data_IF_306703748883
#
_entry.id   IF_306703748883
#
_cell.length_a   1.000
_cell.length_b   1.000
_cell.length_c   1.000
_cell.angle_alpha   90.00
_cell.angle_beta   90.00
_cell.angle_gamma   90.00
#
_symmetry.space_group_name_H-M   'P 1'
#
loop_
_entity.id
_entity.type
_entity.pdbx_description
1 polymer ?
#
# COMPACT_ATOMS: atom_id res chain seq x y z
N UNK A 1 2.93 -7.56 4.32
CA UNK A 1 2.38 -8.65 3.87
C UNK A 1 2.99 -8.88 3.14
N UNK A 2 4.17 -9.67 2.77
CA UNK A 2 4.64 -9.86 1.26
C UNK A 2 5.67 -11.58 1.37
N UNK A 3 5.13 -11.84 2.31
CA UNK A 3 5.57 -13.66 2.55
C UNK A 3 5.01 -14.63 3.22
N UNK A 4 4.93 -15.50 3.48
CA UNK A 4 3.99 -16.71 3.86
C UNK A 4 4.37 -16.67 5.38
N UNK A 5 5.69 -15.91 5.94
CA UNK A 5 5.86 -15.96 7.39
C UNK A 5 4.68 -15.27 7.68
N UNK A 6 5.13 -13.91 7.24
CA UNK A 6 4.10 -12.38 7.52
C UNK A 6 2.79 -13.01 7.33
N UNK A 7 2.17 -13.55 6.46
CA UNK A 7 0.85 -14.40 6.51
C UNK A 7 0.45 -15.12 7.81
N UNK A 8 1.47 -16.00 8.09
CA UNK A 8 1.01 -16.75 9.11
C UNK A 8 0.81 -15.95 10.54
N UNK A 9 1.88 -15.10 10.66
CA UNK A 9 2.16 -14.70 12.17
C UNK A 9 0.76 -13.58 12.29
N UNK A 10 0.06 -12.65 11.11
CA UNK A 10 -0.82 -12.11 11.38
C UNK A 10 -2.04 -13.24 11.43
N UNK A 11 -2.34 -14.09 10.84
CA UNK A 11 -3.08 -15.16 11.01
C UNK A 11 -3.78 -15.78 12.48
N UNK A 12 -2.69 -15.49 13.50
CA UNK A 12 -2.94 -15.78 14.88
C UNK A 12 -3.27 -14.41 15.41
N UNK A 13 -3.07 -13.60 15.18
CA UNK A 13 -4.15 -12.37 15.33
C UNK A 13 -5.54 -12.25 14.91
N UNK A 14 -5.79 -12.33 13.97
CA UNK A 14 -7.07 -13.17 13.16
C UNK A 14 -7.90 -13.61 13.83
N UNK A 15 -7.29 -15.27 13.91
CA UNK A 15 -7.45 -16.17 14.63
C UNK A 15 -8.36 -15.41 16.05
N UNK A 16 -7.80 -14.96 16.96
CA UNK A 16 -7.66 -14.44 18.38
C UNK A 16 -8.49 -13.15 18.44
N UNK A 17 -8.98 -12.11 17.37
CA UNK A 17 -10.13 -11.62 17.23
C UNK A 17 -11.58 -12.20 16.96
N UNK A 18 -10.85 -13.22 16.45
CA UNK A 18 -12.49 -13.61 15.64
C UNK A 18 -13.18 -14.55 16.91
N UNK A 19 -12.15 -15.03 18.18
CA UNK A 19 -12.93 -15.96 19.04
C UNK A 19 -13.45 -14.48 19.26
N UNK A 20 -13.77 -13.72 20.05
CA UNK A 20 -14.09 -12.48 20.45
C UNK A 20 -15.02 -11.12 20.21
N UNK A 21 -14.87 -11.19 18.65
CA UNK A 21 -15.54 -10.30 17.71
C UNK A 21 -15.97 -10.40 16.49
N UNK A 22 -17.36 -10.07 16.10
CA UNK A 22 -17.49 -9.93 14.60
C UNK A 22 -17.94 -9.16 13.81
N UNK A 23 -16.53 -8.19 14.36
CA UNK A 23 -17.14 -6.68 13.95
C UNK A 23 -16.09 -6.72 12.54
N UNK A 24 -16.51 -6.17 10.95
CA UNK A 24 -15.71 -6.04 9.81
C UNK A 24 -14.31 -6.18 9.79
N UNK A 25 -13.21 -6.89 9.30
CA UNK A 25 -12.21 -6.53 9.85
C UNK A 25 -11.14 -5.89 8.28
N UNK A 26 -10.29 -4.99 8.69
CA UNK A 26 -9.66 -4.03 7.12
C UNK A 26 -8.39 -4.36 7.07
N UNK A 27 -7.75 -4.02 6.21
CA UNK A 27 -6.39 -4.17 6.00
C UNK A 27 -6.02 -2.92 5.20
N UNK A 28 -4.76 -1.87 5.41
CA UNK A 28 -4.27 -1.03 4.67
C UNK A 28 -2.97 -2.04 4.27
N UNK A 29 -3.04 -1.61 3.00
CA UNK A 29 -1.79 -2.28 2.24
C UNK A 29 -0.73 -1.04 1.45
N UNK A 30 0.20 -0.80 1.85
CA UNK A 30 1.12 -0.27 1.94
C UNK A 30 2.26 0.12 1.36
N UNK A 31 3.00 0.78 0.94
CA UNK A 31 4.70 1.06 0.68
C UNK A 31 5.63 2.46 0.53
N UNK A 32 6.43 2.62 1.87
CA UNK A 32 6.86 3.39 2.10
C UNK A 32 7.29 4.57 1.12
N UNK A 33 7.90 4.27 0.36
CA UNK A 33 9.00 4.44 -0.99
C UNK A 33 10.09 5.27 -0.69
N UNK A 34 10.49 6.67 -0.84
CA UNK A 34 11.22 6.82 -0.44
C UNK A 34 11.56 7.94 0.88
N UNK A 35 10.46 7.13 1.70
CA UNK A 35 10.03 7.23 3.43
C UNK A 35 10.59 6.32 4.13
N UNK A 36 10.97 5.22 3.60
CA UNK A 36 11.45 3.93 3.95
C UNK A 36 12.57 3.57 4.50
N UNK A 37 13.00 3.01 5.30
CA UNK A 37 14.29 3.02 5.79
C UNK A 37 14.68 4.14 6.73
N UNK A 38 13.83 4.62 7.67
CA UNK A 38 13.69 5.29 9.09
C UNK A 38 13.63 4.91 10.24
N UNK A 39 14.08 5.41 11.28
CA UNK A 39 13.97 5.23 12.80
C UNK A 39 12.27 4.93 12.71
N UNK A 40 12.27 4.61 14.34
CA UNK A 40 10.69 4.92 14.77
C UNK A 40 10.94 6.16 15.16
N UNK A 41 9.49 6.36 15.50
CA UNK A 41 9.19 7.71 16.42
C UNK A 41 10.05 8.28 17.69
N UNK A 42 10.08 7.47 18.05
CA UNK A 42 10.51 7.66 19.50
C UNK A 42 12.02 7.80 19.73
N UNK A 43 12.88 7.51 18.10
CA UNK A 43 14.21 7.59 17.86
C UNK A 43 14.40 8.42 17.43
N UNK A 44 13.36 9.35 16.97
CA UNK A 44 13.60 11.06 15.96
C UNK A 44 13.05 10.56 14.52
N UNK A 45 12.94 9.30 14.20
CA UNK A 45 12.43 9.30 13.11
C UNK A 45 13.01 9.62 11.42
N UNK A 46 14.37 9.60 11.59
CA UNK A 46 15.28 9.87 10.86
C UNK A 46 14.90 9.05 9.24
N UNK A 47 16.07 9.43 8.65
CA UNK A 47 16.70 7.90 7.42
C UNK A 47 17.84 7.03 8.30
N UNK A 48 17.45 5.92 8.06
CA UNK A 48 18.53 4.98 8.48
C UNK A 48 19.60 5.00 7.38
N UNK A 49 20.35 5.20 7.61
CA UNK A 49 21.43 4.88 5.64
C UNK A 49 21.74 3.77 5.53
N UNK A 50 22.37 3.30 4.36
CA UNK A 50 22.66 2.05 4.41
C UNK A 50 23.90 1.56 5.25
N UNK A 51 24.68 2.42 5.51
CA UNK A 51 26.05 2.31 6.04
C UNK A 51 25.33 1.82 8.17
N UNK A 52 24.50 2.28 7.99
CA UNK A 52 23.67 1.90 9.74
C UNK A 52 22.56 1.15 9.47
N UNK A 53 22.92 0.04 8.76
CA UNK A 53 21.85 -1.07 8.66
C UNK A 53 20.11 -0.71 7.91
N UNK A 54 20.25 0.43 7.23
CA UNK A 54 19.57 0.79 6.43
C UNK A 54 19.37 0.27 5.45
N UNK A 55 18.43 0.22 4.49
CA UNK A 55 17.92 -0.28 2.70
C UNK A 55 17.98 0.86 2.26
N UNK A 56 18.23 0.94 0.17
CA UNK A 56 18.00 1.29 -0.92
C UNK A 56 16.44 1.77 -0.68
N UNK A 57 16.17 2.92 -0.59
CA UNK A 57 15.15 3.20 -0.89
C UNK A 57 14.32 3.35 -2.40
N UNK A 58 13.25 3.17 -2.78
CA UNK A 58 12.65 3.17 -4.38
C UNK A 58 11.76 4.55 -4.50
N UNK A 59 11.54 5.07 -5.50
CA UNK A 59 10.86 6.18 -5.46
C UNK A 59 10.54 6.02 -6.86
N UNK A 60 9.46 6.98 -7.80
CA UNK A 60 9.15 7.40 -8.93
C UNK A 60 10.20 8.22 -9.57
N UNK A 61 10.79 8.79 -9.03
CA UNK A 61 12.19 9.85 -9.15
C UNK A 61 13.08 9.85 -8.24
N UNK A 62 14.48 9.78 -8.61
CA UNK A 62 15.64 10.71 -7.84
C UNK A 62 15.80 11.37 -6.74
N UNK A 63 14.66 11.86 -6.21
CA UNK A 63 14.59 12.59 -5.19
C UNK A 63 14.13 12.66 -3.96
N UNK A 64 15.18 13.37 -3.17
CA UNK A 64 14.75 12.90 -1.16
C UNK A 64 13.54 13.35 -1.02
N UNK A 65 13.24 12.76 0.24
CA UNK A 65 12.34 13.35 1.02
C UNK A 65 12.72 14.77 1.69
N UNK A 66 13.58 14.69 2.96
CA UNK A 66 14.63 15.54 3.18
C UNK A 66 15.62 16.25 2.46
N UNK A 67 16.37 17.47 2.33
CA UNK A 67 17.86 17.40 1.70
C UNK A 67 18.63 16.93 1.86
N UNK A 68 19.12 15.94 3.49
CA UNK A 68 19.61 15.65 3.91
C UNK A 68 19.84 14.06 4.15
N UNK A 69 18.75 13.66 3.06
CA UNK A 69 18.65 12.33 3.40
C UNK A 69 19.40 11.54 2.25
N UNK A 70 19.72 10.08 2.18
CA UNK A 70 20.12 9.76 0.96
C UNK A 70 18.93 9.50 -0.53
N UNK A 71 19.27 9.85 -1.60
CA UNK A 71 18.16 9.77 -2.54
C UNK A 71 18.08 8.30 -3.11
N UNK A 72 16.39 8.58 -2.73
CA UNK A 72 15.51 6.93 -3.38
C UNK A 72 16.86 6.73 -4.97
N UNK A 73 16.48 5.49 -4.98
CA UNK A 73 16.89 4.67 -6.30
C UNK A 73 15.14 5.47 -7.46
N UNK A 74 15.33 5.45 -8.58
CA UNK A 74 14.47 5.59 -9.44
C UNK A 74 14.45 4.74 -9.82
N UNK A 75 12.55 4.13 -9.88
CA UNK A 75 11.60 3.17 -10.36
C UNK A 75 12.07 3.01 -12.03
N UNK A 76 12.42 1.18 -11.88
CA UNK A 76 12.60 0.83 -13.46
C UNK A 76 10.83 0.49 -13.68
N UNK A 77 10.52 0.07 -15.28
CA UNK A 77 9.52 -0.26 -15.36
C UNK A 77 8.96 -1.62 -14.78
N UNK A 78 10.14 -2.53 -14.66
CA UNK A 78 10.18 -3.86 -14.23
C UNK A 78 10.23 -3.58 -12.54
N UNK A 79 10.66 -3.16 -11.68
CA UNK A 79 10.60 -2.54 -10.49
C UNK A 79 8.72 -1.94 -10.51
N UNK A 80 7.93 -1.19 -11.53
CA UNK A 80 6.52 -1.14 -11.39
C UNK A 80 5.88 -2.43 -11.01
N UNK A 81 6.49 -2.82 -12.44
CA UNK A 81 5.34 -4.02 -12.85
C UNK A 81 5.81 -5.28 -11.56
N UNK A 82 6.65 -5.19 -10.94
CA UNK A 82 7.25 -6.11 -9.74
C UNK A 82 5.94 -5.64 -8.45
N UNK A 83 6.30 -4.49 -8.43
CA UNK A 83 5.37 -3.66 -7.33
C UNK A 83 3.74 -3.70 -7.58
N UNK A 84 3.07 -3.84 -8.53
CA UNK A 84 1.76 -3.99 -8.58
C UNK A 84 1.56 -5.52 -8.39
N UNK A 85 2.72 -6.49 -8.88
CA UNK A 85 2.49 -7.79 -8.23
C UNK A 85 2.36 -8.43 -6.80
N UNK A 86 3.25 -7.58 -6.06
CA UNK A 86 3.01 -7.31 -4.24
C UNK A 86 2.08 -7.12 -4.36
N UNK A 87 1.20 -5.75 -4.51
CA UNK A 87 0.11 -5.54 -4.23
C UNK A 87 -0.86 -6.59 -4.28
N UNK A 88 -0.97 -7.51 -5.40
CA UNK A 88 -2.10 -8.14 -5.81
C UNK A 88 -1.72 -9.69 -5.02
N UNK A 89 -0.74 -9.88 -4.68
CA UNK A 89 -0.37 -10.84 -3.66
C UNK A 89 -0.48 -10.33 -2.35
N UNK A 90 -0.17 -9.28 -2.05
CA UNK A 90 -0.56 -9.22 -0.34
C UNK A 90 -2.66 -9.28 -0.36
N UNK A 91 -3.03 -9.01 -1.78
CA UNK A 91 -4.12 -8.88 -1.50
C UNK A 91 -5.05 -10.05 -1.25
N UNK A 92 -4.44 -11.04 -2.37
CA UNK A 92 -4.44 -12.84 -1.99
C UNK A 92 -4.62 -13.05 -0.53
N UNK A 93 -3.11 -13.40 0.02
CA UNK A 93 -2.77 -13.41 1.28
C UNK A 93 -4.04 -12.73 2.38
N UNK A 94 -4.97 -11.56 2.33
CA UNK A 94 -5.58 -10.34 2.73
C UNK A 94 -6.89 -11.32 2.65
N UNK A 95 -7.24 -11.83 1.08
CA UNK A 95 -8.68 -12.97 1.08
C UNK A 95 -8.76 -14.15 2.11
N UNK A 96 -7.49 -14.26 1.99
CA UNK A 96 -7.61 -15.60 2.71
C UNK A 96 -7.52 -15.75 4.39
N UNK A 97 -7.03 -14.90 4.54
CA UNK A 97 -7.20 -14.59 6.46
C UNK A 97 -8.45 -14.12 6.73
N UNK A 98 -9.36 -13.76 5.36
CA UNK A 98 -10.98 -13.19 6.14
C UNK A 98 -10.84 -12.18 6.22
N UNK A 99 -9.88 -11.13 5.48
CA UNK A 99 -10.22 -9.28 5.52
C UNK A 99 -11.24 -9.30 4.76
N UNK A 100 -12.28 -7.99 5.18
CA UNK A 100 -13.65 -7.35 4.47
C UNK A 100 -13.31 -6.34 3.56
N UNK A 101 -12.34 -5.58 3.92
CA UNK A 101 -11.90 -4.45 4.05
C UNK A 101 -10.38 -4.69 3.23
N UNK A 102 -9.89 -4.12 2.00
CA UNK A 102 -8.29 -3.44 1.62
C UNK A 102 -8.46 -1.97 1.57
N UNK A 103 -7.53 -1.69 1.94
CA UNK A 103 -7.28 0.00 1.58
C UNK A 103 -5.84 0.03 1.48
N UNK A 104 -5.99 0.78 -0.02
CA UNK A 104 -4.31 1.25 -0.72
C UNK A 104 -3.98 2.02 -0.03
N UNK A 105 -2.80 2.11 0.55
CA UNK A 105 -2.29 3.37 1.32
C UNK A 105 -1.60 4.53 -0.22
N UNK A 106 -2.52 5.08 -0.67
CA UNK A 106 -2.34 6.64 -1.53
C UNK A 106 -2.01 7.76 -0.79
N UNK A 107 -1.67 7.50 0.20
CA UNK A 107 -1.15 9.26 1.01
C UNK A 107 -0.29 9.31 1.69
N UNK A 108 -0.54 10.56 2.76
CA UNK A 108 1.27 10.59 3.47
C UNK A 108 2.55 10.63 2.58
N UNK A 109 2.79 10.88 1.72
CA UNK A 109 3.74 11.11 1.14
C UNK A 109 4.69 9.48 0.79
N UNK A 110 4.13 8.56 0.57
CA UNK A 110 4.16 7.44 0.82
C UNK A 110 4.15 7.08 -0.98
N UNK A 111 4.71 5.91 -1.34
CA UNK A 111 4.81 5.40 -2.62
C UNK A 111 3.99 6.01 -3.44
N UNK A 112 2.89 5.12 -3.60
CA UNK A 112 1.58 5.85 -4.60
C UNK A 112 1.11 7.38 -4.63
N UNK A 113 1.85 7.61 -3.48
CA UNK A 113 0.78 9.28 -3.12
C UNK A 113 2.42 9.86 -3.71
N UNK A 114 3.65 9.43 -3.77
CA UNK A 114 5.00 9.75 -4.74
C UNK A 114 4.74 9.83 -5.94
N UNK A 115 3.79 9.11 -6.36
CA UNK A 115 3.63 8.87 -8.11
C UNK A 115 2.84 9.60 -8.66
N UNK A 116 1.56 10.03 -7.66
CA UNK A 116 0.71 11.17 -7.74
C UNK A 116 1.22 12.62 -7.54
N UNK A 117 2.22 12.74 -7.04
CA UNK A 117 2.84 14.51 -6.60
C UNK A 117 3.78 14.74 -7.78
N UNK A 118 3.64 15.86 -8.30
CA UNK A 118 4.56 16.49 -9.63
C UNK A 118 5.99 16.83 -8.79
N UNK A 119 5.85 17.00 -7.55
CA UNK A 119 7.22 17.47 -6.42
C UNK A 119 8.06 15.94 -6.34
N UNK A 120 7.31 14.75 -6.30
CA UNK A 120 8.15 13.67 -6.22
C UNK A 120 8.36 12.88 -7.24
N UNK A 121 7.47 13.35 -8.53
CA UNK A 121 7.00 12.42 -9.56
C UNK A 121 7.95 13.21 -11.04
N UNK A 122 9.10 13.09 -11.44
CA UNK A 122 9.47 14.01 -12.34
C UNK A 122 9.55 13.06 -13.34
N UNK A 123 9.26 11.92 -13.73
CA UNK A 123 9.21 10.71 -14.79
C UNK A 123 8.93 11.64 -15.85
N UNK A 124 9.42 10.99 -16.94
CA UNK A 124 9.04 11.30 -18.41
C UNK A 124 8.55 10.00 -19.35
N UNK A 125 7.78 9.31 -18.72
CA UNK A 125 7.10 8.31 -19.39
C UNK A 125 5.87 8.31 -18.74
N UNK A 126 5.18 7.18 -19.34
CA UNK A 126 3.77 7.05 -18.85
C UNK A 126 3.65 6.80 -17.62
N UNK A 127 4.55 6.67 -16.54
CA UNK A 127 3.81 7.10 -15.12
C UNK A 127 4.04 8.78 -14.72
N UNK A 128 4.68 9.26 -15.41
CA UNK A 128 4.85 10.94 -14.90
C UNK A 128 4.48 11.89 -16.17
N UNK A 129 4.79 12.94 -15.33
CA UNK A 129 3.51 14.39 -15.89
C UNK A 129 2.70 14.25 -16.12
N UNK A 130 1.43 14.28 -16.95
CA UNK A 130 0.16 14.80 -17.18
C UNK A 130 -0.22 14.33 -15.46
N UNK A 131 -1.15 14.51 -15.45
CA UNK A 131 -1.86 13.95 -14.41
C UNK A 131 -2.85 12.39 -14.55
N UNK A 132 -2.80 12.16 -15.64
CA UNK A 132 -3.57 10.52 -15.83
C UNK A 132 -2.25 9.81 -16.10
N UNK A 133 -1.30 9.99 -16.43
CA UNK A 133 0.28 9.21 -15.95
C UNK A 133 0.86 8.98 -14.74
N UNK A 134 0.40 10.33 -13.85
CA UNK A 134 0.76 10.39 -12.66
C UNK A 134 -0.59 9.25 -11.48
N UNK A 135 -1.69 9.59 -12.46
CA UNK A 135 -2.54 8.61 -11.65
C UNK A 135 -2.35 7.11 -11.95
N UNK A 136 -1.70 6.33 -13.17
CA UNK A 136 -1.89 5.02 -13.83
C UNK A 136 -1.46 4.06 -12.82
N UNK A 137 -0.05 4.25 -11.79
CA UNK A 137 -0.46 3.27 -11.21
C UNK A 137 -1.07 2.90 -10.36
N UNK A 138 -1.73 3.65 -9.67
CA UNK A 138 -2.36 3.68 -9.00
C UNK A 138 -3.43 3.13 -8.60
N UNK A 139 -4.40 3.41 -10.23
CA UNK A 139 -5.56 2.89 -10.94
C UNK A 139 -5.39 1.67 -11.49
N UNK A 140 -3.84 0.77 -11.94
CA UNK A 140 -3.84 -0.25 -12.40
C UNK A 140 -3.84 -0.98 -11.07
N UNK A 141 -3.09 -0.83 -10.02
CA UNK A 141 -2.99 -1.60 -8.98
C UNK A 141 -4.42 -1.85 -8.26
N UNK A 142 -4.94 -0.61 -8.18
CA UNK A 142 -6.37 -0.71 -7.75
C UNK A 142 -7.32 -1.63 -8.54
N UNK A 143 -7.00 -1.33 -9.84
CA UNK A 143 -8.01 -2.54 -10.93
C UNK A 143 -7.55 -4.42 -10.38
N UNK A 144 -5.95 -4.76 -10.34
CA UNK A 144 -5.96 -5.80 -10.35
C UNK A 144 -6.19 -6.50 -9.01
N UNK A 145 -5.89 -5.36 -7.75
CA UNK A 145 -6.05 -5.98 -6.56
C UNK A 145 -7.66 -6.43 -6.24
N UNK A 146 -8.22 -4.92 -7.01
CA UNK A 146 -10.24 -5.57 -7.34
C UNK A 146 -10.63 -6.53 -7.92
N UNK A 147 -9.46 -7.68 -8.84
CA UNK A 147 -10.12 -8.26 -9.45
C UNK A 147 -9.79 -9.97 -8.81
N UNK A 148 -8.36 -9.41 -7.50
CA UNK A 148 -8.38 -10.94 -6.86
C UNK A 148 -9.13 -11.04 -5.49
N UNK A 149 -9.84 -9.80 -5.08
CA UNK A 149 -10.18 -9.37 -3.61
C UNK A 149 -11.68 -9.87 -3.74
N UNK A 150 -12.08 -10.83 -3.34
CA UNK A 150 -13.66 -11.50 -3.56
C UNK A 150 -14.58 -10.62 -3.61
N UNK A 151 -15.42 -10.11 -4.31
CA UNK A 151 -16.99 -9.48 -4.05
C UNK A 151 -17.61 -10.02 -3.17
N UNK A 152 -18.24 -11.55 -3.16
CA UNK A 152 -19.01 -12.28 -2.17
C UNK A 152 -18.28 -13.60 -1.25
N UNK A 153 -18.52 -13.24 0.35
CA UNK A 153 -17.92 -14.17 0.59
C UNK A 153 -18.96 -15.14 0.96
N UNK A 154 -18.92 -16.53 0.61
CA UNK A 154 -19.85 -17.74 0.96
C UNK A 154 -20.11 -17.48 2.10
N UNK A 155 -21.57 -17.36 3.00
CA UNK A 155 -21.82 -17.20 4.38
C UNK A 155 -21.67 -18.67 4.84
N UNK A 156 -21.27 -19.02 5.57
CA UNK A 156 -20.78 -20.06 6.15
C UNK A 156 -21.25 -20.07 7.75
N UNK A 157 -22.01 -18.74 7.88
CA UNK A 157 -22.27 -18.21 9.11
C UNK A 157 -23.53 -17.47 8.67
N UNK A 158 -25.05 -18.14 8.92
CA UNK A 158 -25.97 -17.24 9.18
C UNK A 158 -26.37 -16.65 10.39
N UNK A 159 -26.10 -15.04 10.00
CA UNK A 159 -26.84 -14.17 10.91
C UNK A 159 -26.54 -12.77 10.35
N UNK A 160 -27.21 -11.86 10.56
CA UNK A 160 -28.21 -11.31 9.35
C UNK A 160 -27.81 -10.08 8.72
N UNK A 161 -28.30 -9.92 7.16
CA UNK A 161 -27.88 -9.33 6.26
C UNK A 161 -27.32 -7.59 6.68
N UNK A 162 -26.50 -7.57 6.60
CA UNK A 162 -25.54 -6.36 6.84
C UNK A 162 -24.29 -5.87 6.23
N UNK A 163 -24.30 -5.45 5.49
CA UNK A 163 -23.36 -4.56 4.88
C UNK A 163 -22.23 -5.22 3.07
N UNK A 164 -22.83 -4.67 2.74
CA UNK A 164 -21.64 -5.08 1.63
C UNK A 164 -20.44 -4.47 1.62
N UNK A 165 -19.41 -5.04 0.95
CA UNK A 165 -17.82 -4.39 1.02
C UNK A 165 -17.94 -3.17 0.41
N UNK A 166 -17.30 -2.01 0.65
CA UNK A 166 -17.31 -0.65 1.18
C UNK A 166 -15.90 -0.83 0.76
N UNK A 167 -15.71 -0.83 -0.17
CA UNK A 167 -13.94 0.55 -0.51
C UNK A 167 -13.58 1.74 -0.37
N UNK A 168 -13.08 2.05 0.76
CA UNK A 168 -13.10 3.60 1.13
C UNK A 168 -12.46 4.27 -0.14
N UNK A 169 -13.50 5.10 -0.93
CA UNK A 169 -12.95 5.86 -2.10
C UNK A 169 -12.79 7.29 -1.46
N UNK A 170 -11.35 7.93 -1.38
CA UNK A 170 -11.10 9.11 -1.15
C UNK A 170 -12.41 9.99 -1.17
N UNK A 171 -13.13 10.41 -0.12
CA UNK A 171 -14.17 11.64 -0.32
C UNK A 171 -13.40 12.97 -1.01
N UNK A 172 -13.88 13.45 -2.12
CA UNK A 172 -13.03 15.06 -2.75
C UNK A 172 -13.90 16.12 -2.17
N UNK A 173 -14.44 15.55 -1.31
CA UNK A 173 -15.59 17.50 -0.63
C UNK A 173 -14.60 18.11 0.69
N UNK A 174 -13.99 18.10 0.67
CA UNK A 174 -13.21 19.05 1.21
C UNK A 174 -11.70 20.09 0.27
N UNK A 175 -12.10 20.34 -0.87
CA UNK A 175 -11.35 21.54 -1.20
C UNK A 175 -12.43 22.99 -1.63
N UNK A 176 -13.22 23.10 -0.71
CA UNK A 176 -13.44 24.61 -1.21
C UNK A 176 -12.99 25.70 -0.22
#
# INVERSE_FOLDING_TARGET
>A
MWDDTTEQALAEVVNAVRQHATMPLGIQLGHAGRKASTAVPWEGGGQIRQANGGWQTIAPSATPFHAEDEAPEAMSLAQIDLLKQQFVEAAKRADRLGFELIELHGAHGYLLHQFLSPLANQRNDQYGGSLQNRMRLLLEIFSEVRAVFRRTKPSAYASPPATGCRMAGMNSNRWR
#
